data_IF_175845255155
#
_entry.id   IF_175845255155
#
_cell.length_a   1.000
_cell.length_b   1.000
_cell.length_c   1.000
_cell.angle_alpha   90.00
_cell.angle_beta   90.00
_cell.angle_gamma   90.00
#
_symmetry.space_group_name_H-M   'P 1'
#
loop_
_entity.id
_entity.type
_entity.pdbx_description
1 polymer ?
#
# COMPACT_ATOMS: atom_id res chain seq x y z
N UNK A 1 -4.16 -15.30 10.71
CA UNK A 1 -3.04 -15.61 10.71
C UNK A 1 -2.19 -14.30 11.73
N UNK A 2 -2.67 -13.07 11.89
CA UNK A 2 -2.24 -12.09 13.27
C UNK A 2 -2.46 -12.80 14.67
N UNK A 3 -3.35 -13.82 14.76
CA UNK A 3 -3.22 -13.72 16.36
C UNK A 3 -1.95 -14.96 16.58
N UNK A 4 -1.30 -15.51 15.66
CA UNK A 4 -0.32 -16.41 16.01
C UNK A 4 1.07 -15.61 16.06
N UNK A 5 1.32 -14.87 15.56
CA UNK A 5 2.19 -13.72 15.59
C UNK A 5 2.23 -12.28 16.19
N UNK A 6 1.19 -12.04 17.13
CA UNK A 6 0.70 -11.18 17.63
C UNK A 6 2.33 -10.78 18.10
N UNK A 7 3.03 -11.32 18.92
CA UNK A 7 4.15 -10.93 19.49
C UNK A 7 5.41 -10.50 19.10
N UNK A 8 5.29 -10.73 17.50
CA UNK A 8 6.17 -11.10 16.62
C UNK A 8 6.08 -9.45 15.80
N UNK A 9 4.86 -9.36 15.39
CA UNK A 9 4.44 -8.53 14.53
C UNK A 9 4.97 -7.00 15.09
N UNK A 10 4.98 -6.23 14.15
CA UNK A 10 6.29 -4.83 14.02
C UNK A 10 7.46 -4.93 14.83
N UNK A 11 8.02 -6.36 14.85
CA UNK A 11 9.37 -6.04 15.70
C UNK A 11 9.59 -6.91 14.50
N UNK A 12 9.96 -8.41 14.27
CA UNK A 12 10.65 -9.12 13.12
C UNK A 12 9.83 -9.66 12.23
N UNK A 13 7.96 -9.23 12.31
CA UNK A 13 7.59 -9.42 11.19
C UNK A 13 6.24 -8.81 10.73
N UNK A 14 5.93 -8.78 9.46
CA UNK A 14 4.80 -7.65 9.02
C UNK A 14 3.44 -8.47 8.68
N UNK A 15 2.52 -8.67 8.99
CA UNK A 15 1.59 -9.50 8.54
C UNK A 15 0.46 -9.00 7.79
N UNK A 16 -0.33 -9.44 6.58
CA UNK A 16 -0.98 -8.27 6.01
C UNK A 16 -1.93 -9.57 5.12
N UNK A 17 -3.24 -9.88 6.03
CA UNK A 17 -4.08 -10.95 5.31
C UNK A 17 -3.51 -12.06 5.53
N UNK A 18 -3.04 -12.41 4.29
CA UNK A 18 -2.13 -14.27 3.91
C UNK A 18 -0.94 -13.81 3.19
N UNK A 19 -0.32 -12.48 3.01
CA UNK A 19 1.28 -12.36 2.82
C UNK A 19 1.72 -11.49 4.22
N UNK A 20 3.54 -12.29 4.19
CA UNK A 20 3.97 -11.31 5.26
C UNK A 20 5.67 -11.57 5.08
N UNK A 21 6.30 -10.47 5.65
CA UNK A 21 7.23 -10.10 5.35
C UNK A 21 8.15 -10.47 6.87
N UNK A 22 9.61 -10.99 6.70
CA UNK A 22 10.39 -10.79 7.57
C UNK A 22 10.84 -9.59 7.39
N UNK A 23 11.62 -8.94 8.65
CA UNK A 23 12.49 -7.80 8.19
C UNK A 23 13.48 -7.77 9.50
N UNK A 24 14.76 -7.32 9.20
CA UNK A 24 15.33 -7.19 10.19
C UNK A 24 16.46 -5.47 9.54
N UNK A 25 17.17 -4.90 9.85
CA UNK A 25 18.00 -4.01 10.29
C UNK A 25 19.62 -4.53 9.71
N UNK A 26 19.90 -5.62 10.23
CA UNK A 26 21.49 -6.64 10.06
C UNK A 26 21.31 -7.48 9.44
N UNK A 27 21.71 -7.95 8.87
CA UNK A 27 22.06 -9.26 8.47
C UNK A 27 21.77 -10.78 9.24
N UNK A 28 22.84 -10.37 10.45
CA UNK A 28 22.55 -10.89 11.68
C UNK A 28 21.17 -11.35 12.28
N UNK A 29 20.69 -10.27 12.57
CA UNK A 29 19.27 -10.15 13.21
C UNK A 29 18.09 -10.86 12.33
N UNK A 30 18.65 -11.01 10.90
CA UNK A 30 17.51 -11.46 9.97
C UNK A 30 17.59 -13.08 10.18
N UNK A 31 18.39 -13.65 10.15
CA UNK A 31 18.85 -15.14 10.07
C UNK A 31 18.05 -15.65 11.61
N UNK A 32 18.25 -14.60 12.96
CA UNK A 32 17.06 -14.93 14.49
C UNK A 32 16.33 -14.67 13.74
N UNK A 33 15.58 -13.78 13.13
CA UNK A 33 13.99 -13.66 13.06
C UNK A 33 13.73 -14.77 12.31
N UNK A 34 14.25 -14.96 10.87
CA UNK A 34 13.69 -16.22 10.24
C UNK A 34 14.01 -17.46 11.31
N UNK A 35 14.88 -17.76 11.67
CA UNK A 35 15.01 -18.73 12.80
C UNK A 35 13.47 -19.10 14.01
N UNK A 36 13.22 -17.45 14.27
CA UNK A 36 11.96 -17.59 15.44
C UNK A 36 10.88 -17.55 14.61
N UNK A 37 11.51 -17.25 13.35
CA UNK A 37 9.78 -17.38 12.22
C UNK A 37 9.89 -19.01 12.01
N UNK A 38 10.58 -19.55 11.81
CA UNK A 38 10.17 -20.72 11.27
C UNK A 38 10.09 -21.82 12.10
N UNK A 39 10.49 -21.22 13.71
CA UNK A 39 9.95 -22.53 15.02
C UNK A 39 8.63 -21.92 15.13
N UNK A 40 8.06 -21.21 14.97
CA UNK A 40 6.85 -20.88 14.70
C UNK A 40 5.77 -21.55 13.75
N UNK A 41 5.98 -21.59 12.81
CA UNK A 41 5.52 -22.21 11.41
C UNK A 41 5.41 -23.40 11.94
N UNK A 42 6.65 -24.32 12.29
CA UNK A 42 6.08 -25.55 12.64
C UNK A 42 6.09 -26.08 14.12
N UNK A 43 5.96 -25.28 15.09
CA UNK A 43 5.14 -25.58 16.15
C UNK A 43 3.36 -24.96 15.76
N UNK A 44 3.01 -24.57 15.10
CA UNK A 44 1.41 -24.31 14.28
C UNK A 44 1.29 -25.47 13.46
N UNK A 45 1.87 -26.10 12.75
CA UNK A 45 2.25 -26.58 11.71
C UNK A 45 1.52 -26.14 10.06
N UNK A 46 1.90 -24.95 10.03
CA UNK A 46 2.04 -24.28 9.20
C UNK A 46 3.08 -24.15 8.32
N UNK A 47 2.38 -24.32 6.84
CA UNK A 47 3.58 -24.04 5.86
C UNK A 47 3.62 -23.02 4.56
N UNK A 48 4.51 -22.76 4.20
CA UNK A 48 4.93 -21.77 3.27
C UNK A 48 5.09 -22.06 2.05
N UNK A 49 4.54 -21.25 0.97
CA UNK A 49 4.71 -22.03 -0.75
C UNK A 49 5.61 -21.34 -0.83
N UNK A 50 6.95 -22.64 -0.80
CA UNK A 50 8.25 -22.17 -1.37
C UNK A 50 8.41 -21.51 -3.05
N UNK A 51 7.11 -21.67 -3.82
CA UNK A 51 7.53 -21.16 -5.14
C UNK A 51 6.93 -19.76 -4.95
N UNK A 52 6.41 -18.94 -3.75
CA UNK A 52 6.17 -17.56 -3.52
C UNK A 52 6.73 -16.67 -2.56
N UNK A 53 7.80 -17.75 -2.03
CA UNK A 53 8.48 -16.92 -1.14
C UNK A 53 9.93 -16.59 -1.56
N UNK A 54 10.33 -15.78 -1.28
CA UNK A 54 11.70 -14.93 -1.71
C UNK A 54 12.25 -14.79 -0.43
N UNK A 55 13.90 -14.76 -0.32
CA UNK A 55 14.39 -14.92 0.90
C UNK A 55 15.75 -14.31 0.71
N UNK A 56 16.29 -13.58 1.65
CA UNK A 56 18.03 -12.87 1.13
C UNK A 56 17.42 -11.47 0.21
N UNK A 57 16.55 -11.07 0.64
CA UNK A 57 16.29 -9.82 -0.32
C UNK A 57 16.46 -8.15 0.40
N UNK A 58 17.02 -7.25 -0.51
CA UNK A 58 17.17 -6.06 0.53
C UNK A 58 15.97 -5.16 0.36
N UNK A 59 15.10 -5.47 -0.10
CA UNK A 59 14.13 -4.82 -0.74
C UNK A 59 12.81 -5.64 -0.84
N UNK A 60 11.63 -5.65 -0.61
CA UNK A 60 10.56 -6.56 -1.31
C UNK A 60 9.17 -5.44 -1.51
N UNK A 61 8.67 -6.54 -2.20
CA UNK A 61 7.08 -5.77 -2.94
C UNK A 61 6.09 -6.14 -1.68
N UNK A 62 5.36 -5.60 -0.97
CA UNK A 62 4.27 -6.00 0.11
C UNK A 62 3.00 -5.02 -0.69
N UNK A 63 1.85 -5.52 -1.43
CA UNK A 63 0.47 -4.97 -1.44
C UNK A 63 0.76 -3.68 -1.99
N UNK A 64 1.86 -3.72 -3.21
CA UNK A 64 1.80 -2.35 -4.06
C UNK A 64 2.75 -1.35 -3.46
N UNK A 65 3.31 -1.63 -1.76
CA UNK A 65 4.27 -0.74 -1.49
C UNK A 65 5.93 -1.59 -1.47
N UNK A 66 6.57 -0.78 -1.76
CA UNK A 66 8.19 -1.40 -1.53
C UNK A 66 8.85 -0.98 -0.05
N UNK A 67 9.09 -2.51 0.77
CA UNK A 67 9.60 -2.31 1.86
C UNK A 67 11.45 -2.47 2.22
N UNK A 68 11.76 -1.92 2.67
CA UNK A 68 13.42 -1.64 2.10
C UNK A 68 13.74 -1.47 4.05
N UNK A 69 15.16 -0.89 3.55
CA UNK A 69 15.94 -0.54 5.29
C UNK A 69 15.79 0.76 5.06
N UNK A 70 14.87 1.52 4.26
CA UNK A 70 14.43 3.09 4.16
C UNK A 70 13.42 3.40 4.54
N UNK A 71 12.74 2.16 4.78
CA UNK A 71 11.34 2.29 5.10
C UNK A 71 10.55 2.17 4.20
N UNK A 72 8.82 2.32 3.80
CA UNK A 72 7.73 1.99 3.00
C UNK A 72 7.80 3.06 2.22
N UNK A 73 8.11 2.90 1.22
CA UNK A 73 7.68 3.54 -0.06
C UNK A 73 6.45 3.64 -0.86
N UNK A 74 6.33 3.61 -1.83
CA UNK A 74 5.05 3.33 -2.55
C UNK A 74 5.38 2.83 -4.15
N UNK A 75 5.16 2.35 -4.52
CA UNK A 75 5.75 1.69 -5.53
C UNK A 75 5.55 2.29 -6.97
N UNK A 76 6.67 2.87 -7.57
CA UNK A 76 6.72 4.04 -8.95
C UNK A 76 5.55 3.37 -9.27
N UNK A 77 5.37 2.06 -10.16
CA UNK A 77 4.54 1.55 -11.08
C UNK A 77 2.96 2.35 -10.34
N UNK A 78 2.40 2.50 -9.64
CA UNK A 78 1.33 2.84 -8.79
C UNK A 78 1.36 4.35 -8.94
N UNK A 79 2.20 5.06 -9.14
CA UNK A 79 2.25 6.32 -8.81
C UNK A 79 2.22 6.85 -10.35
N UNK A 80 2.57 6.13 -11.59
CA UNK A 80 2.74 6.28 -12.50
C UNK A 80 0.88 5.97 -13.32
N UNK A 81 0.76 5.10 -12.36
CA UNK A 81 -0.75 4.76 -13.02
C UNK A 81 -1.23 5.83 -12.91
N UNK A 82 -1.46 6.47 -11.78
CA UNK A 82 -2.34 7.63 -11.28
C UNK A 82 -1.94 8.74 -12.18
N UNK A 83 -0.50 9.19 -11.78
CA UNK A 83 -0.13 10.32 -12.99
C UNK A 83 -0.60 10.00 -14.57
N UNK A 84 -0.46 8.94 -15.16
CA UNK A 84 -1.40 8.39 -16.48
C UNK A 84 -2.78 8.41 -16.19
N UNK A 85 -3.29 8.51 -15.22
CA UNK A 85 -4.69 8.57 -15.58
C UNK A 85 -5.49 9.99 -16.05
N UNK A 86 -6.48 9.72 -16.96
CA UNK A 86 -7.40 10.84 -17.68
C UNK A 86 -7.72 11.47 -16.59
N UNK A 87 -8.83 12.48 -16.98
CA UNK A 87 -9.71 13.29 -16.29
C UNK A 87 -10.88 12.24 -16.12
N UNK A 88 -11.68 11.69 -14.86
CA UNK A 88 -12.48 11.23 -14.81
C UNK A 88 -13.90 12.29 -15.22
N UNK A 89 -14.83 11.18 -16.00
CA UNK A 89 -16.02 11.98 -16.28
C UNK A 89 -16.99 10.85 -16.05
N UNK A 90 -16.94 9.87 -15.72
CA UNK A 90 -18.34 9.50 -14.76
C UNK A 90 -18.14 8.68 -13.51
N UNK A 91 -19.10 8.55 -12.72
CA UNK A 91 -19.22 8.32 -11.31
C UNK A 91 -17.81 7.05 -11.39
N UNK A 92 -17.93 6.12 -12.31
CA UNK A 92 -17.06 4.83 -11.76
C UNK A 92 -15.53 4.65 -12.06
N UNK A 93 -15.55 6.09 -12.71
CA UNK A 93 -14.38 6.64 -12.98
C UNK A 93 -12.84 7.45 -11.89
N UNK A 94 -14.32 8.36 -11.43
CA UNK A 94 -14.22 9.35 -9.99
C UNK A 94 -13.77 7.82 -8.93
N UNK A 95 -14.82 6.79 -9.04
CA UNK A 95 -14.36 6.01 -7.67
C UNK A 95 -13.11 4.66 -7.79
N UNK A 96 -12.70 4.59 -9.25
CA UNK A 96 -11.62 4.21 -9.95
C UNK A 96 -10.37 5.18 -9.27
N UNK A 97 -10.44 6.16 -9.76
CA UNK A 97 -9.73 7.52 -9.31
C UNK A 97 -9.30 7.60 -7.97
N UNK A 98 -10.28 7.24 -7.20
CA UNK A 98 -10.20 7.56 -5.64
C UNK A 98 -9.76 6.54 -4.83
N UNK A 99 -10.34 5.13 -5.53
CA UNK A 99 -9.34 3.78 -5.10
C UNK A 99 -7.88 3.91 -5.13
N UNK A 100 -7.69 4.34 -6.53
CA UNK A 100 -5.88 4.32 -6.38
C UNK A 100 -5.04 5.40 -5.53
N UNK A 101 -5.80 6.17 -5.09
CA UNK A 101 -5.62 7.41 -4.32
C UNK A 101 -5.64 6.67 -3.12
N UNK A 102 -6.57 5.68 -2.54
CA UNK A 102 -7.03 5.50 -1.21
C UNK A 102 -4.79 4.74 -0.89
N UNK A 103 -5.41 4.10 -2.07
CA UNK A 103 -3.53 2.91 -2.13
C UNK A 103 -1.94 3.91 -1.12
N UNK A 104 -2.21 4.69 -1.79
CA UNK A 104 -1.08 6.06 -1.49
C UNK A 104 -1.61 6.99 -0.24
N UNK A 105 -2.53 6.67 -0.12
CA UNK A 105 -3.30 7.99 1.25
C UNK A 105 -2.34 8.54 2.10
N UNK A 106 -1.85 7.26 2.64
CA UNK A 106 -0.69 7.34 4.01
C UNK A 106 0.33 8.40 3.16
N UNK A 107 1.12 8.52 2.22
CA UNK A 107 2.25 9.53 1.75
C UNK A 107 1.92 10.76 1.52
N UNK A 108 0.74 11.15 0.97
CA UNK A 108 0.04 11.95 0.43
C UNK A 108 -0.65 13.04 2.03
N UNK A 109 0.23 14.33 2.32
CA UNK A 109 -0.37 14.87 3.37
C UNK A 109 -1.94 15.58 2.85
N UNK A 110 -2.61 16.18 3.97
CA UNK A 110 -3.97 16.26 3.50
C UNK A 110 -4.88 15.77 2.10
N UNK A 111 -4.34 14.49 1.76
CA UNK A 111 -5.60 14.03 0.94
C UNK A 111 -6.99 14.56 0.79
N UNK A 112 -7.39 13.93 2.08
CA UNK A 112 -8.88 13.84 2.30
C UNK A 112 -9.18 15.65 1.86
N UNK A 113 -8.61 16.46 1.93
CA UNK A 113 -9.46 17.95 2.32
C UNK A 113 -9.05 18.39 0.36
N UNK A 114 -7.35 18.30 0.24
CA UNK A 114 -7.34 18.37 -1.68
C UNK A 114 -8.19 17.80 -2.03
N UNK A 115 -8.92 16.41 -1.47
CA UNK A 115 -9.99 15.76 -2.55
C UNK A 115 -11.17 16.17 -2.68
N UNK A 116 -11.61 17.07 -1.52
CA UNK A 116 -13.08 16.75 -1.34
C UNK A 116 -13.77 17.56 -2.37
N UNK A 117 -13.70 18.11 -3.06
CA UNK A 117 -14.24 18.78 -4.13
C UNK A 117 -14.51 17.17 -5.00
N UNK A 118 -13.74 16.70 -5.31
CA UNK A 118 -14.20 15.23 -6.12
C UNK A 118 -15.08 13.66 -4.93
N UNK A 119 -14.70 14.06 -3.77
CA UNK A 119 -15.61 13.15 -3.07
C UNK A 119 -16.79 13.64 -3.17
N UNK A 120 -17.42 15.25 -3.43
CA UNK A 120 -18.65 15.50 -3.17
C UNK A 120 -19.10 14.90 -4.70
N UNK A 121 -18.58 14.82 -5.62
CA UNK A 121 -19.32 14.06 -7.05
C UNK A 121 -19.89 12.61 -6.45
N UNK A 122 -19.42 11.84 -5.40
CA UNK A 122 -19.96 10.69 -5.24
C UNK A 122 -21.34 10.55 -4.04
N UNK A 123 -21.80 11.54 -3.87
CA UNK A 123 -22.91 11.84 -3.42
C UNK A 123 -24.25 11.23 -3.83
N UNK A 124 -24.73 10.51 -3.40
CA UNK A 124 -26.29 9.67 -3.85
C UNK A 124 -27.25 11.06 -4.47
N UNK A 125 -27.82 10.96 -5.68
CA UNK A 125 -28.26 11.14 -6.58
C UNK A 125 -27.75 12.51 -7.36
N UNK A 126 -26.69 12.39 -7.49
CA UNK A 126 -26.01 13.69 -8.09
C UNK A 126 -25.82 13.13 -9.48
N UNK A 127 -25.88 14.16 -10.67
CA UNK A 127 -25.10 13.75 -12.14
C UNK A 127 -23.68 14.20 -11.84
N UNK A 128 -22.23 13.54 -12.32
CA UNK A 128 -20.99 13.59 -11.86
C UNK A 128 -20.77 14.91 -12.89
N UNK A 129 -20.74 16.16 -12.50
CA UNK A 129 -20.27 17.25 -12.93
C UNK A 129 -19.31 17.71 -12.99
N UNK A 130 -18.07 17.25 -13.67
CA UNK A 130 -16.23 17.62 -13.29
C UNK A 130 -16.46 19.29 -13.74
N UNK A 131 -16.32 20.13 -12.44
CA UNK A 131 -15.98 21.21 -12.11
C UNK A 131 -14.52 21.65 -11.85
N UNK A 132 -14.32 23.30 -11.99
CA UNK A 132 -12.76 23.71 -12.19
C UNK A 132 -12.33 23.47 -10.66
N UNK A 133 -13.38 23.51 -9.60
CA UNK A 133 -12.23 22.93 -8.43
C UNK A 133 -11.81 21.29 -8.32
N UNK A 134 -12.39 20.79 -8.89
CA UNK A 134 -12.46 19.11 -9.54
C UNK A 134 -10.87 18.92 -9.84
N UNK A 135 -11.08 19.96 -10.93
CA UNK A 135 -9.64 19.93 -12.06
C UNK A 135 -8.53 20.23 -11.48
N UNK A 136 -8.53 21.61 -10.09
CA UNK A 136 -7.81 22.00 -9.63
C UNK A 136 -7.22 20.42 -8.58
N UNK A 137 -8.12 20.06 -7.53
CA UNK A 137 -8.00 19.07 -6.73
C UNK A 137 -6.44 17.96 -7.64
N UNK A 138 -7.30 17.86 -8.81
CA UNK A 138 -7.04 16.71 -9.82
C UNK A 138 -5.44 16.73 -9.94
N UNK A 139 -5.11 18.25 -10.77
CA UNK A 139 -3.48 18.81 -11.13
C UNK A 139 -2.79 18.64 -9.83
N UNK A 140 -3.55 19.00 -8.51
CA UNK A 140 -2.55 19.37 -7.21
C UNK A 140 -2.29 17.84 -6.81
N UNK A 141 -2.78 16.99 -7.19
CA UNK A 141 -2.81 15.67 -6.72
C UNK A 141 -1.48 14.66 -7.57
N UNK A 142 -1.80 15.02 -8.97
CA UNK A 142 -0.57 14.77 -9.96
C UNK A 142 0.49 15.43 -9.53
N UNK A 143 0.73 16.83 -8.95
CA UNK A 143 2.49 17.83 -8.99
C UNK A 143 2.51 16.77 -7.30
N UNK A 144 2.01 16.45 -6.34
CA UNK A 144 2.43 15.98 -5.25
C UNK A 144 3.02 14.54 -5.61
N UNK A 145 2.64 14.00 -6.71
CA UNK A 145 3.08 12.34 -7.25
C UNK A 145 4.44 12.53 -8.09
N UNK A 146 4.76 13.82 -8.37
CA UNK A 146 6.47 13.90 -9.77
C UNK A 146 7.45 14.34 -8.60
#
# INVERSE_FOLDING_TARGET
>A
MVALFNDMIHHEIEVFVDDMISRSQTEEEHLDHLHKLFKRLKKYKLRLNLNKCTFGVRSGKLLGFIVSNKGIEVDPAKVKDIQEMPVPHSEKEVRAFLGHLNYIARFISHLTATCEPIFKLLKKDQVVIWNGECQAAFDKIKEYLQ
#
